data_IF_051435587670
#
_entry.id   IF_051435587670
#
_cell.length_a   1.000
_cell.length_b   1.000
_cell.length_c   1.000
_cell.angle_alpha   90.00
_cell.angle_beta   90.00
_cell.angle_gamma   90.00
#
_symmetry.space_group_name_H-M   'P 1'
#
loop_
_entity.id
_entity.type
_entity.pdbx_description
1 polymer ?
#
# COMPACT_ATOMS: atom_id res chain seq x y z
N UNK A 1 -3.71 2.45 -5.08
CA UNK A 1 -4.75 1.84 -6.05
C UNK A 1 -5.50 0.55 -5.56
N UNK A 2 -6.21 0.64 -5.75
CA UNK A 2 -7.25 -0.57 -4.91
C UNK A 2 -6.51 -2.02 -5.32
N UNK A 3 -5.57 -2.54 -4.13
CA UNK A 3 -5.11 -4.29 -4.49
C UNK A 3 -4.10 -4.20 -5.37
N UNK A 4 -3.75 -3.17 -6.32
CA UNK A 4 -2.41 -3.00 -7.51
C UNK A 4 -1.30 -1.89 -6.83
N UNK A 5 -1.40 -2.11 -5.64
CA UNK A 5 0.05 -0.81 -4.98
C UNK A 5 1.07 -1.49 -4.57
N UNK A 6 0.78 -2.70 -3.85
CA UNK A 6 2.55 -3.57 -3.43
C UNK A 6 3.29 -3.89 -4.26
N UNK A 7 4.55 -3.53 -3.24
CA UNK A 7 5.36 -4.05 -4.70
C UNK A 7 5.46 -5.15 -5.05
N UNK A 8 5.07 -6.32 -4.78
CA UNK A 8 4.71 -7.61 -5.33
C UNK A 8 3.92 -7.60 -6.45
N UNK A 9 2.72 -6.37 -6.26
CA UNK A 9 1.52 -6.61 -7.42
C UNK A 9 1.74 -6.04 -8.52
N UNK A 10 3.43 -4.83 -8.24
CA UNK A 10 3.62 -4.06 -8.98
C UNK A 10 4.69 -4.88 -10.23
N UNK A 11 5.90 -5.88 -9.76
CA UNK A 11 6.08 -6.72 -10.41
C UNK A 11 5.55 -7.43 -11.16
N UNK A 12 4.36 -7.73 -10.98
CA UNK A 12 3.06 -8.32 -11.40
C UNK A 12 2.65 -8.14 -12.64
N UNK A 13 2.26 -6.94 -12.62
CA UNK A 13 1.81 -5.65 -13.71
C UNK A 13 2.71 -5.45 -14.72
N UNK A 14 4.32 -4.84 -14.09
CA UNK A 14 5.50 -5.16 -15.11
C UNK A 14 5.76 -6.49 -15.96
N UNK A 15 5.47 -7.70 -15.48
CA UNK A 15 5.91 -8.57 -16.25
C UNK A 15 4.42 -8.99 -17.07
N UNK A 16 3.23 -8.58 -16.19
CA UNK A 16 2.00 -9.37 -17.63
C UNK A 16 1.78 -8.01 -18.50
N UNK A 17 1.91 -6.97 -18.38
CA UNK A 17 1.70 -5.59 -18.57
C UNK A 17 0.47 -5.84 -19.48
N UNK A 18 -0.61 -5.49 -18.63
CA UNK A 18 -2.14 -5.93 -18.54
C UNK A 18 -2.66 -4.54 -19.72
N UNK A 19 -3.31 -4.91 -20.88
CA UNK A 19 -4.00 -4.09 -21.85
C UNK A 19 -5.43 -4.71 -22.10
N UNK A 20 -5.93 -5.37 -21.09
CA UNK A 20 -7.43 -5.81 -20.67
C UNK A 20 -7.77 -5.60 -19.45
N UNK A 21 -8.73 -5.64 -19.65
CA UNK A 21 -9.90 -5.93 -18.14
C UNK A 21 -9.73 -7.22 -17.91
N UNK A 22 -10.07 -8.01 -18.31
CA UNK A 22 -9.79 -9.62 -18.59
C UNK A 22 -7.88 -9.54 -17.81
N UNK A 23 -6.83 -8.84 -18.44
CA UNK A 23 -5.73 -9.17 -17.77
C UNK A 23 -5.50 -8.64 -16.17
N UNK A 24 -5.93 -7.22 -15.72
CA UNK A 24 -6.74 -6.89 -14.38
C UNK A 24 -7.00 -7.89 -13.49
N UNK A 25 -7.84 -8.93 -14.40
CA UNK A 25 -9.02 -9.58 -13.47
C UNK A 25 -7.64 -11.09 -13.20
N UNK A 26 -7.03 -11.21 -14.24
CA UNK A 26 -5.85 -12.37 -14.30
C UNK A 26 -5.26 -11.75 -13.00
N UNK A 27 -4.57 -10.83 -13.11
CA UNK A 27 -3.44 -10.14 -12.24
C UNK A 27 -3.97 -10.41 -10.64
N UNK A 28 -5.14 -10.12 -10.20
CA UNK A 28 -5.65 -9.96 -8.99
C UNK A 28 -6.36 -11.34 -8.36
N UNK A 29 -5.88 -12.99 -9.46
CA UNK A 29 -6.35 -14.17 -9.29
C UNK A 29 -4.68 -14.46 -9.06
N UNK A 30 -3.75 -13.94 -9.42
CA UNK A 30 -2.21 -14.68 -9.70
C UNK A 30 -1.20 -14.23 -8.95
N UNK A 31 -1.74 -13.36 -8.15
CA UNK A 31 -0.93 -12.43 -7.30
C UNK A 31 -0.78 -13.35 -5.59
N UNK A 32 -1.37 -14.33 -5.55
CA UNK A 32 -1.33 -14.91 -4.72
C UNK A 32 -0.30 -16.03 -4.07
N UNK A 33 0.19 -16.71 -3.20
CA UNK A 33 1.08 -17.60 -2.66
C UNK A 33 0.89 -19.00 -3.86
N UNK A 34 -0.48 -19.31 -4.06
CA UNK A 34 0.12 -20.56 -4.95
C UNK A 34 0.26 -20.84 -6.06
N UNK A 35 -0.57 -19.64 -6.80
CA UNK A 35 -0.04 -19.20 -8.12
C UNK A 35 1.28 -18.23 -8.17
N UNK A 36 1.53 -17.62 -7.60
CA UNK A 36 3.07 -17.20 -7.40
C UNK A 36 4.12 -18.27 -7.28
N UNK A 37 4.05 -19.34 -6.19
CA UNK A 37 4.90 -20.40 -6.10
C UNK A 37 4.60 -21.11 -7.35
N UNK A 38 4.12 -21.61 -7.84
CA UNK A 38 3.65 -22.66 -9.27
C UNK A 38 4.49 -21.35 -10.57
N UNK A 39 5.26 -19.94 -10.44
CA UNK A 39 5.27 -19.34 -11.52
C UNK A 39 4.29 -19.45 -12.65
N UNK A 40 2.92 -19.53 -12.34
CA UNK A 40 2.25 -18.32 -13.23
C UNK A 40 2.21 -16.96 -13.44
N UNK A 41 2.37 -16.25 -13.06
CA UNK A 41 2.32 -14.71 -13.44
C UNK A 41 3.44 -14.65 -14.58
N UNK A 42 4.55 -15.67 -14.09
CA UNK A 42 5.73 -15.35 -15.54
C UNK A 42 5.36 -16.03 -16.65
N UNK A 43 4.80 -17.25 -16.67
CA UNK A 43 3.80 -18.25 -17.72
C UNK A 43 2.73 -17.12 -18.49
N UNK A 44 2.12 -16.69 -17.27
CA UNK A 44 0.93 -15.55 -18.08
C UNK A 44 1.65 -14.83 -19.24
N UNK A 45 2.58 -13.93 -18.50
CA UNK A 45 3.32 -12.46 -18.74
C UNK A 45 3.88 -13.00 -20.28
N UNK A 46 4.76 -14.17 -20.23
CA UNK A 46 5.49 -14.69 -21.35
C UNK A 46 4.56 -14.94 -22.63
N UNK A 47 3.72 -15.60 -22.53
CA UNK A 47 2.47 -16.24 -23.41
C UNK A 47 1.88 -14.78 -23.96
N UNK A 48 1.17 -14.23 -23.15
CA UNK A 48 0.46 -12.94 -23.62
C UNK A 48 1.45 -11.93 -24.73
N UNK A 49 2.72 -11.96 -24.06
CA UNK A 49 3.36 -10.74 -24.60
C UNK A 49 4.55 -11.37 -26.09
N UNK A 50 4.09 -12.80 -26.09
CA UNK A 50 4.64 -13.76 -27.25
C UNK A 50 6.34 -13.93 -27.54
N UNK A 51 7.05 -14.12 -25.73
CA UNK A 51 7.63 -14.53 -25.80
C UNK A 51 7.90 -16.40 -25.24
N UNK A 52 6.41 -17.00 -25.16
CA UNK A 52 6.69 -18.17 -25.10
C UNK A 52 4.99 -18.49 -25.65
N UNK A 53 5.61 -20.17 -26.45
CA UNK A 53 4.16 -20.72 -26.60
C UNK A 53 3.54 -20.75 -26.01
N UNK A 54 1.64 -20.84 -26.46
CA UNK A 54 0.80 -21.31 -25.42
C UNK A 54 0.89 -22.86 -25.45
N UNK A 55 0.42 -23.50 -24.27
CA UNK A 55 1.03 -24.75 -24.14
C UNK A 55 -0.92 -24.59 -23.17
N UNK A 56 -1.54 -25.99 -23.10
CA UNK A 56 -2.71 -26.20 -22.41
C UNK A 56 -2.51 -27.64 -22.20
N UNK A 57 -3.10 -27.66 -20.81
CA UNK A 57 -3.11 -28.70 -20.05
C UNK A 57 -3.56 -30.19 -20.19
N UNK A 58 -4.58 -29.92 -21.19
CA UNK A 58 -5.41 -31.05 -21.44
C UNK A 58 -5.70 -30.46 -23.13
N UNK A 59 -5.82 -31.66 -23.90
CA UNK A 59 -6.41 -31.39 -25.56
C UNK A 59 -8.25 -30.79 -24.97
N UNK A 60 -8.12 -29.81 -26.03
CA UNK A 60 -9.86 -29.73 -25.82
C UNK A 60 -10.00 -28.87 -24.91
N UNK A 61 -9.38 -27.72 -24.01
CA UNK A 61 -9.51 -26.94 -23.11
C UNK A 61 -9.02 -25.83 -24.06
N UNK A 62 -8.91 -25.51 -25.24
CA UNK A 62 -8.48 -24.27 -25.73
C UNK A 62 -8.80 -23.46 -25.94
N UNK A 63 -10.61 -23.42 -25.71
CA UNK A 63 -11.59 -22.31 -26.31
C UNK A 63 -11.94 -22.00 -24.36
N UNK A 64 -11.43 -22.61 -23.50
CA UNK A 64 -11.86 -22.92 -22.16
C UNK A 64 -10.70 -21.38 -21.60
N UNK A 65 -9.42 -21.50 -21.90
CA UNK A 65 -8.36 -21.07 -21.47
C UNK A 65 -7.18 -20.27 -22.24
N UNK A 66 -7.60 -20.24 -23.92
CA UNK A 66 -7.09 -19.01 -24.94
C UNK A 66 -7.31 -17.98 -24.79
N UNK A 67 -8.49 -17.34 -24.24
CA UNK A 67 -7.84 -15.93 -23.01
C UNK A 67 -7.72 -15.11 -22.02
N UNK A 68 -6.81 -16.52 -21.04
CA UNK A 68 -5.79 -16.16 -20.09
C UNK A 68 -4.41 -17.22 -21.07
N UNK A 69 -4.10 -17.40 -21.77
CA UNK A 69 -3.07 -17.72 -22.02
C UNK A 69 -2.41 -19.33 -21.60
N UNK A 70 -3.70 -20.26 -21.68
CA UNK A 70 -3.50 -21.59 -21.35
C UNK A 70 -3.34 -21.94 -19.79
N UNK A 71 -3.01 -20.52 -19.07
CA UNK A 71 -3.32 -20.73 -17.11
C UNK A 71 -4.52 -21.22 -17.05
N UNK A 72 -4.53 -21.25 -15.44
CA UNK A 72 -5.73 -21.62 -14.89
C UNK A 72 -5.67 -21.27 -13.68
N UNK A 73 -6.43 -19.35 -13.29
CA UNK A 73 -6.16 -18.90 -12.49
C UNK A 73 -7.78 -18.84 -11.29
N UNK A 74 -8.56 -19.57 -12.16
CA UNK A 74 -9.92 -19.46 -11.88
C UNK A 74 -10.46 -21.14 -11.02
N UNK A 75 -11.65 -21.03 -10.65
CA UNK A 75 -12.07 -22.39 -10.19
C UNK A 75 -13.10 -22.92 -11.25
N UNK A 76 -13.62 -21.78 -11.36
CA UNK A 76 -14.55 -21.83 -12.99
C UNK A 76 -14.14 -22.35 -14.43
N UNK A 77 -12.75 -22.16 -14.60
CA UNK A 77 -12.07 -22.96 -15.71
C UNK A 77 -12.18 -24.45 -15.44
N UNK A 78 -11.49 -24.83 -13.89
CA UNK A 78 -11.36 -26.66 -13.86
C UNK A 78 -12.96 -26.79 -13.48
N UNK A 79 -13.89 -26.03 -13.23
CA UNK A 79 -15.32 -26.48 -13.98
C UNK A 79 -15.60 -26.77 -15.23
N UNK A 80 -15.28 -25.96 -15.64
CA UNK A 80 -15.70 -26.13 -17.25
C UNK A 80 -14.88 -27.19 -18.13
N UNK A 81 -13.72 -27.22 -17.82
CA UNK A 81 -12.64 -28.53 -18.07
C UNK A 81 -13.05 -29.73 -17.92
N UNK A 82 -13.54 -30.05 -16.28
CA UNK A 82 -14.26 -31.35 -15.92
C UNK A 82 -15.65 -31.50 -16.81
N UNK A 83 -16.11 -30.44 -16.94
CA UNK A 83 -17.54 -30.77 -18.03
C UNK A 83 -17.60 -31.25 -19.19
N UNK A 84 -16.40 -30.72 -19.73
CA UNK A 84 -16.08 -30.81 -21.27
C UNK A 84 -14.82 -31.98 -21.69
N UNK A 85 -14.43 -32.42 -20.38
CA UNK A 85 -13.36 -33.78 -20.66
C UNK A 85 -14.09 -34.61 -20.08
N UNK A 86 -14.51 -34.31 -18.93
CA UNK A 86 -15.04 -35.84 -18.13
C UNK A 86 -16.45 -35.98 -18.14
N UNK A 87 -17.39 -34.35 -19.29
CA UNK A 87 -18.89 -34.94 -19.30
C UNK A 87 -19.47 -34.41 -18.17
N UNK A 88 -19.06 -34.00 -17.08
CA UNK A 88 -19.60 -33.50 -15.73
C UNK A 88 -20.88 -32.62 -16.12
N UNK A 89 -21.74 -33.14 -15.25
CA UNK A 89 -23.27 -31.53 -15.30
C UNK A 89 -22.70 -30.32 -14.36
N UNK A 90 -23.26 -29.61 -13.91
CA UNK A 90 -23.14 -28.39 -13.10
C UNK A 90 -22.97 -28.79 -11.64
N UNK A 91 -23.68 -29.88 -11.09
CA UNK A 91 -23.74 -29.98 -9.75
C UNK A 91 -22.28 -31.18 -9.74
N UNK A 92 -22.15 -32.08 -10.31
CA UNK A 92 -20.98 -32.96 -10.70
C UNK A 92 -19.52 -32.01 -10.66
N UNK A 93 -19.47 -31.05 -11.39
CA UNK A 93 -18.29 -29.90 -11.52
C UNK A 93 -18.06 -28.74 -10.32
N UNK A 94 -19.40 -28.71 -9.19
CA UNK A 94 -19.12 -28.14 -8.92
C UNK A 94 -18.86 -28.52 -6.95
N UNK A 95 -19.51 -29.64 -6.47
CA UNK A 95 -19.65 -30.63 -5.73
C UNK A 95 -17.88 -31.61 -5.98
N UNK A 96 -17.88 -32.24 -7.03
CA UNK A 96 -16.22 -32.63 -7.37
C UNK A 96 -15.34 -32.08 -7.75
N UNK A 97 -15.41 -31.29 -8.98
CA UNK A 97 -14.05 -30.55 -8.59
C UNK A 97 -13.86 -29.21 -8.00
N UNK A 98 -15.01 -28.42 -7.87
CA UNK A 98 -14.93 -27.04 -7.18
C UNK A 98 -14.51 -27.31 -5.70
N UNK A 99 -15.29 -27.88 -4.91
CA UNK A 99 -15.48 -28.10 -3.58
C UNK A 99 -14.33 -28.78 -2.85
N UNK A 100 -13.89 -29.53 -4.13
CA UNK A 100 -12.12 -30.70 -3.49
C UNK A 100 -11.53 -29.80 -3.34
N UNK A 101 -11.00 -29.08 -4.58
CA UNK A 101 -9.85 -28.06 -5.34
C UNK A 101 -10.14 -27.01 -4.36
N UNK A 102 -10.57 -26.32 -4.73
CA UNK A 102 -10.95 -24.96 -3.88
C UNK A 102 -10.85 -24.89 -1.99
N UNK A 103 -10.89 -26.13 -1.46
CA UNK A 103 -11.67 -26.40 -0.28
C UNK A 103 -10.30 -26.98 0.63
N UNK A 104 -8.91 -27.56 -0.39
CA UNK A 104 -7.47 -27.82 0.26
C UNK A 104 -7.60 -29.61 0.76
N UNK A 105 -8.55 -29.93 -0.01
CA UNK A 105 -9.17 -31.40 0.61
C UNK A 105 -8.08 -32.16 -0.55
N UNK A 106 -6.66 -32.14 -0.21
CA UNK A 106 -5.59 -33.15 -0.68
C UNK A 106 -5.80 -34.87 -0.84
N UNK A 107 -6.30 -34.68 0.95
CA UNK A 107 -6.67 -36.53 0.94
C UNK A 107 -7.79 -36.81 -0.27
N UNK A 108 -8.59 -35.90 -0.62
CA UNK A 108 -9.74 -36.55 -1.62
C UNK A 108 -8.92 -36.26 -3.13
N UNK A 109 -7.87 -35.62 -3.39
CA UNK A 109 -7.15 -35.57 -4.86
C UNK A 109 -7.43 -37.07 -5.55
N UNK A 110 -6.81 -37.78 -4.86
CA UNK A 110 -7.06 -39.25 -5.47
C UNK A 110 -8.59 -39.68 -5.97
N UNK A 111 -9.54 -39.71 -5.38
CA UNK A 111 -10.50 -39.90 -5.85
C UNK A 111 -11.25 -39.25 -6.57
N UNK A 112 -10.88 -37.79 -6.83
CA UNK A 112 -11.38 -37.08 -7.76
C UNK A 112 -10.72 -37.05 -9.40
N UNK A 113 -9.42 -37.39 -9.04
CA UNK A 113 -8.94 -37.89 -10.14
C UNK A 113 -9.42 -39.67 -10.98
N UNK A 114 -9.55 -40.43 -9.97
CA UNK A 114 -10.50 -41.58 -10.25
C UNK A 114 -12.24 -41.17 -10.62
N UNK A 115 -12.73 -40.45 -10.13
CA UNK A 115 -13.86 -39.96 -10.66
C UNK A 115 -14.04 -39.16 -12.08
N UNK A 116 -12.44 -38.70 -12.74
CA UNK A 116 -12.97 -37.86 -13.74
C UNK A 116 -12.14 -38.99 -14.73
N UNK A 117 -11.58 -39.99 -14.70
CA UNK A 117 -10.85 -41.12 -15.77
C UNK A 117 -12.06 -42.06 -15.23
N UNK A 118 -12.48 -42.56 -14.69
CA UNK A 118 -12.71 -43.95 -14.08
C UNK A 118 -14.56 -43.86 -14.22
N UNK A 119 -15.30 -42.47 -14.21
CA UNK A 119 -16.72 -42.20 -13.73
C UNK A 119 -17.45 -43.28 -12.47
N UNK A 120 -18.67 -43.28 -11.88
CA UNK A 120 -19.08 -44.14 -10.92
C UNK A 120 -18.90 -45.52 -11.72
N UNK A 121 -19.61 -45.74 -12.55
CA UNK A 121 -19.98 -46.90 -12.81
C UNK A 121 -18.79 -48.18 -13.11
N UNK A 122 -17.44 -47.63 -13.06
CA UNK A 122 -16.45 -48.42 -13.50
C UNK A 122 -15.51 -48.28 -12.05
N UNK A 123 -15.90 -47.55 -11.09
CA UNK A 123 -14.98 -47.41 -10.10
C UNK A 123 -16.03 -48.53 -8.94
N UNK A 124 -16.06 -49.46 -9.10
CA UNK A 124 -16.52 -50.61 -8.32
C UNK A 124 -15.54 -50.81 -7.59
N UNK A 125 -15.26 -50.46 -6.06
CA UNK A 125 -14.49 -50.67 -4.78
C UNK A 125 -13.33 -50.72 -5.36
N UNK A 126 -12.25 -50.14 -5.08
CA UNK A 126 -11.30 -50.00 -3.50
C UNK A 126 -11.97 -49.14 -2.17
N UNK A 127 -11.57 -49.82 -0.99
CA UNK A 127 -12.15 -48.99 0.51
C UNK A 127 -11.52 -47.54 0.27
N UNK A 128 -12.72 -46.56 -0.40
CA UNK A 128 -12.69 -45.15 -0.04
C UNK A 128 -13.94 -44.61 -0.48
N UNK A 129 -14.93 -45.15 -1.01
CA UNK A 129 -15.75 -44.99 -1.48
C UNK A 129 -17.25 -44.48 -0.38
N UNK A 130 -17.03 -44.84 0.58
CA UNK A 130 -17.91 -45.15 1.56
C UNK A 130 -17.09 -43.69 2.66
N UNK A 131 -16.39 -43.84 2.54
CA UNK A 131 -15.31 -42.32 3.18
C UNK A 131 -15.82 -40.98 2.76
N UNK A 132 -15.95 -40.99 1.16
CA UNK A 132 -16.55 -40.01 0.11
C UNK A 132 -18.04 -39.48 0.30
N UNK A 133 -18.90 -40.65 1.01
CA UNK A 133 -20.05 -40.35 1.16
C UNK A 133 -21.12 -39.94 2.54
N UNK A 134 -19.51 -40.20 3.38
CA UNK A 134 -19.91 -39.40 4.58
C UNK A 134 -19.26 -38.30 5.11
N UNK A 135 -18.25 -37.65 3.77
CA UNK A 135 -17.45 -36.81 4.11
C UNK A 135 -18.53 -35.32 4.32
N UNK A 136 -17.79 -34.56 5.12
CA UNK A 136 -18.89 -33.01 5.29
C UNK A 136 -19.27 -32.35 4.10
N UNK A 137 -18.63 -32.04 3.18
CA UNK A 137 -18.64 -31.46 2.34
C UNK A 137 -19.97 -32.30 0.84
N UNK A 138 -19.96 -33.66 1.09
CA UNK A 138 -20.91 -34.51 0.37
C UNK A 138 -22.41 -34.16 0.78
N UNK A 139 -23.24 -33.64 0.03
CA UNK A 139 -24.33 -33.46 -0.01
C UNK A 139 -25.62 -34.30 -0.57
N UNK A 140 -25.91 -35.43 0.67
CA UNK A 140 -26.58 -36.61 0.04
C UNK A 140 -27.82 -36.46 -0.82
N UNK A 141 -28.30 -35.14 -0.59
CA UNK A 141 -29.63 -34.87 -1.15
C UNK A 141 -29.28 -34.01 -2.45
N UNK A 142 -27.91 -33.85 -2.87
CA UNK A 142 -27.12 -33.67 -4.57
C UNK A 142 -27.53 -34.35 -5.16
N UNK A 143 -28.45 -34.82 -6.46
CA UNK A 143 -29.05 -35.74 -7.30
C UNK A 143 -27.79 -35.66 -8.22
N UNK A 144 -26.81 -36.11 -7.35
CA UNK A 144 -25.01 -36.18 -8.90
C UNK A 144 -25.82 -37.48 -9.55
N UNK A 145 -26.87 -37.46 -10.20
CA UNK A 145 -27.38 -38.99 -10.65
C UNK A 145 -26.92 -40.29 -10.89
N UNK A 146 -27.09 -41.42 -10.86
CA UNK A 146 -26.87 -42.55 -10.70
C UNK A 146 -25.35 -43.05 -11.29
N UNK A 147 -25.19 -42.42 -12.49
CA UNK A 147 -24.04 -42.49 -13.29
C UNK A 147 -23.25 -40.93 -13.55
N UNK A 148 -21.96 -41.22 -13.05
CA UNK A 148 -20.85 -40.08 -13.13
C UNK A 148 -20.25 -40.85 -14.53
N UNK A 149 -20.24 -39.79 -15.51
CA UNK A 149 -19.26 -39.64 -16.75
C UNK A 149 -17.95 -39.56 -16.68
N UNK A 150 -17.09 -40.01 -17.21
CA UNK A 150 -15.58 -39.95 -17.60
C UNK A 150 -14.83 -39.77 -18.92
N UNK A 151 -13.87 -39.63 -18.56
CA UNK A 151 -13.09 -38.90 -19.13
C UNK A 151 -12.63 -39.87 -20.52
N UNK A 152 -12.50 -41.11 -20.26
CA UNK A 152 -12.13 -42.37 -21.36
C UNK A 152 -13.29 -42.44 -21.91
N UNK A 153 -14.57 -42.99 -21.68
CA UNK A 153 -15.55 -42.68 -22.39
C UNK A 153 -15.79 -41.59 -23.49
N UNK A 154 -14.87 -40.70 -23.26
CA UNK A 154 -14.88 -39.07 -23.52
C UNK A 154 -13.70 -39.22 -24.72
N UNK A 155 -13.04 -39.95 -24.97
CA UNK A 155 -12.01 -40.71 -25.55
C UNK A 155 -10.96 -39.74 -25.47
N UNK A 156 -10.55 -39.78 -24.10
CA UNK A 156 -9.12 -39.48 -23.37
C UNK A 156 -8.27 -40.87 -22.94
N UNK A 157 -7.19 -40.74 -22.80
CA UNK A 157 -6.18 -41.54 -22.12
C UNK A 157 -6.44 -41.08 -20.62
N UNK A 158 -6.02 -42.52 -19.94
CA UNK A 158 -5.66 -42.91 -18.54
C UNK A 158 -4.38 -41.19 -18.33
N UNK A 159 -3.32 -41.91 -18.68
CA UNK A 159 -2.34 -40.95 -19.00
C UNK A 159 -2.34 -39.57 -19.49
N UNK A 160 -3.30 -38.75 -20.56
CA UNK A 160 -2.93 -38.19 -20.26
C UNK A 160 -4.15 -36.84 -19.16
N UNK A 161 -4.95 -37.72 -18.31
CA UNK A 161 -5.81 -37.64 -17.38
C UNK A 161 -5.00 -37.15 -15.92
N UNK A 162 -4.24 -38.23 -15.71
CA UNK A 162 -2.33 -38.06 -14.44
C UNK A 162 -1.82 -37.10 -15.37
N UNK A 163 -1.42 -36.60 -16.50
CA UNK A 163 -0.42 -35.89 -16.57
C UNK A 163 -1.35 -33.94 -16.33
N UNK A 164 -2.45 -33.98 -16.78
CA UNK A 164 -3.30 -33.22 -15.81
C UNK A 164 -3.38 -32.54 -14.61
N UNK A 165 -3.91 -33.66 -14.26
CA UNK A 165 -4.14 -33.67 -12.63
C UNK A 165 -2.82 -33.43 -11.79
N UNK A 166 -1.80 -33.90 -12.24
CA UNK A 166 -0.38 -33.50 -11.91
C UNK A 166 0.04 -32.09 -11.78
N UNK A 167 -0.61 -31.49 -12.71
CA UNK A 167 -0.55 -30.06 -13.18
C UNK A 167 -1.22 -29.48 -12.06
N UNK A 168 -2.23 -29.64 -11.70
CA UNK A 168 -3.13 -29.07 -11.23
C UNK A 168 -2.86 -29.06 -9.69
N UNK A 169 -2.64 -30.45 -9.32
CA UNK A 169 -2.03 -30.27 -8.08
C UNK A 169 -1.15 -29.19 -7.47
N UNK A 170 0.19 -28.76 -8.47
CA UNK A 170 0.94 -27.55 -8.38
C UNK A 170 0.00 -26.56 -7.27
N UNK A 171 -0.79 -26.32 -7.63
CA UNK A 171 -1.55 -24.94 -7.39
C UNK A 171 -3.23 -25.22 -7.56
N UNK A 172 -3.69 -26.39 -6.80
CA UNK A 172 -5.00 -26.50 -6.51
C UNK A 172 -5.72 -26.13 -5.28
N UNK A 173 -5.06 -25.68 -4.63
CA UNK A 173 -5.10 -24.96 -3.16
C UNK A 173 -6.17 -23.38 -3.57
N UNK A 174 -5.41 -23.01 -4.66
CA UNK A 174 -5.71 -21.68 -4.84
C UNK A 174 -6.12 -20.74 -5.93
N UNK A 175 -6.91 -21.71 -6.78
CA UNK A 175 -8.11 -21.29 -7.41
C UNK A 175 -8.75 -20.51 -7.16
N UNK A 176 -9.19 -18.64 -7.56
CA UNK A 176 -9.89 -17.82 -7.25
C UNK A 176 -11.27 -18.09 -8.06
N UNK A 177 -12.17 -17.30 -7.29
CA UNK A 177 -13.52 -16.48 -8.19
C UNK A 177 -13.45 -16.01 -8.92
N UNK A 178 -13.81 -16.41 -10.16
CA UNK A 178 -13.55 -15.59 -11.10
C UNK A 178 -14.56 -14.36 -11.04
N UNK A 179 -15.70 -14.25 -10.82
CA UNK A 179 -16.60 -12.86 -10.85
C UNK A 179 -16.41 -12.33 -9.08
N UNK A 180 -15.49 -12.66 -8.29
CA UNK A 180 -15.03 -11.57 -7.50
C UNK A 180 -13.74 -11.39 -8.06
N UNK A 181 -12.86 -11.66 -8.76
CA UNK A 181 -12.02 -11.54 -9.10
C UNK A 181 -12.31 -9.75 -10.57
N UNK A 182 -13.27 -10.18 -11.49
CA UNK A 182 -13.82 -9.15 -12.14
C UNK A 182 -14.42 -7.81 -11.37
N UNK A 183 -15.51 -8.34 -10.10
CA UNK A 183 -15.30 -7.22 -9.30
C UNK A 183 -13.93 -6.28 -8.71
N UNK A 184 -13.11 -7.03 -8.47
CA UNK A 184 -11.91 -6.20 -7.85
C UNK A 184 -11.23 -5.58 -9.10
N UNK A 185 -11.11 -6.06 -10.03
CA UNK A 185 -10.62 -5.62 -11.22
C UNK A 185 -11.08 -4.02 -11.66
N UNK A 186 -12.76 -4.12 -11.66
CA UNK A 186 -13.39 -2.89 -11.78
C UNK A 186 -13.11 -1.75 -10.86
N UNK A 187 -12.86 -2.52 -9.22
CA UNK A 187 -12.68 -1.29 -8.48
C UNK A 187 -11.30 -0.66 -8.31
N UNK A 188 -9.81 -2.12 -8.73
CA UNK A 188 -8.19 -1.41 -9.59
C UNK A 188 -8.98 -0.36 -10.61
N UNK A 189 -9.50 -0.72 -11.44
CA UNK A 189 -9.48 -0.08 -12.80
C UNK A 189 -10.36 1.56 -12.60
N UNK A 190 -11.28 1.74 -11.49
CA UNK A 190 -11.81 2.61 -11.41
C UNK A 190 -11.07 3.71 -10.67
N UNK A 191 -9.76 3.13 -9.56
CA UNK A 191 -9.14 3.78 -8.78
C UNK A 191 -7.92 4.13 -9.76
N UNK A 192 -7.38 3.87 -10.75
CA UNK A 192 -6.32 3.65 -11.74
C UNK A 192 -6.53 5.02 -12.67
N UNK A 193 -7.86 4.69 -13.32
CA UNK A 193 -8.59 5.97 -14.16
C UNK A 193 -8.41 7.39 -12.79
N UNK A 194 -9.06 7.32 -12.15
CA UNK A 194 -9.40 8.24 -11.24
C UNK A 194 -7.92 8.94 -10.69
N UNK A 195 -7.06 8.37 -10.48
CA UNK A 195 -5.89 8.35 -9.93
C UNK A 195 -5.51 8.94 -11.47
N UNK A 196 -5.40 8.83 -12.69
CA UNK A 196 -4.97 9.16 -13.71
C UNK A 196 -5.61 10.62 -14.27
N UNK A 197 -6.51 10.40 -14.30
CA UNK A 197 -7.76 11.87 -14.68
C UNK A 197 -7.44 12.88 -13.88
N UNK A 198 -7.58 12.48 -12.91
CA UNK A 198 -8.26 13.36 -11.58
C UNK A 198 -7.10 12.99 -10.16
N UNK A 199 -5.69 13.50 -10.59
CA UNK A 199 -4.66 13.15 -9.89
C UNK A 199 -4.89 14.25 -8.03
N UNK A 200 -5.29 14.94 -8.04
CA UNK A 200 -5.02 16.11 -7.09
C UNK A 200 -6.57 15.65 -6.21
N UNK A 201 -7.81 15.36 -6.74
CA UNK A 201 -8.23 15.30 -6.54
C UNK A 201 -8.44 13.92 -5.51
N UNK A 202 -8.23 12.57 -6.22
CA UNK A 202 -7.68 11.69 -5.91
C UNK A 202 -6.57 11.11 -4.55
N UNK A 203 -5.77 12.41 -4.70
CA UNK A 203 -4.73 12.12 -3.99
C UNK A 203 -5.32 13.14 -2.59
N UNK A 204 -6.17 13.81 -2.77
CA UNK A 204 -6.41 14.39 -1.20
C UNK A 204 -7.85 13.68 -0.92
N UNK A 205 -8.51 12.97 -1.81
CA UNK A 205 -8.99 11.92 -1.15
C UNK A 205 -8.40 10.85 -0.09
N UNK A 206 -7.06 10.41 -1.07
CA UNK A 206 -6.08 9.17 -0.18
C UNK A 206 -5.62 9.77 0.64
N UNK A 207 -5.05 10.75 1.14
CA UNK A 207 -4.63 12.00 2.29
C UNK A 207 -5.67 12.08 3.40
N UNK A 208 -6.52 12.28 2.96
CA UNK A 208 -7.61 12.40 3.67
C UNK A 208 -7.99 11.14 4.89
N UNK A 209 -7.93 9.87 3.99
CA UNK A 209 -7.71 8.65 4.60
C UNK A 209 -6.79 8.16 5.76
N UNK A 210 -6.17 9.09 5.55
CA UNK A 210 -4.91 8.25 6.33
C UNK A 210 -4.96 8.82 7.91
N UNK A 211 -4.90 7.15 8.79
CA UNK A 211 -5.16 7.53 10.22
C UNK A 211 -3.63 8.39 11.23
N UNK A 212 -2.67 8.30 10.49
CA UNK A 212 -1.37 8.65 11.13
C UNK A 212 -0.32 9.52 10.20
N UNK A 213 -0.21 10.47 10.74
CA UNK A 213 1.13 11.47 10.35
C UNK A 213 1.94 10.99 9.42
N UNK A 214 2.62 10.27 9.64
CA UNK A 214 3.49 9.48 8.67
C UNK A 214 2.78 8.90 7.69
N UNK A 215 2.00 8.54 7.74
CA UNK A 215 1.55 8.24 6.43
C UNK A 215 0.88 9.05 5.44
N UNK A 216 0.49 10.76 6.12
CA UNK A 216 0.59 11.49 5.40
C UNK A 216 1.47 12.17 4.87
N UNK A 217 2.49 12.05 5.27
CA UNK A 217 4.26 12.89 5.37
C UNK A 217 4.57 12.08 3.40
N UNK A 218 4.13 10.18 4.08
CA UNK A 218 4.39 9.09 2.47
C UNK A 218 3.80 9.42 1.43
N UNK A 219 2.60 10.49 1.54
CA UNK A 219 1.26 10.51 0.66
C UNK A 219 1.95 11.62 -0.31
N UNK A 220 2.43 12.49 0.78
CA UNK A 220 2.64 13.93 0.38
C UNK A 220 3.79 13.99 -0.28
N UNK A 221 4.90 13.39 -0.54
CA UNK A 221 6.05 12.95 -0.72
C UNK A 221 5.63 12.22 -2.05
N UNK A 222 4.83 11.33 -1.91
CA UNK A 222 4.44 10.94 -3.38
C UNK A 222 3.63 12.09 -4.41
N UNK A 223 3.21 13.10 -4.22
CA UNK A 223 2.36 14.25 -4.39
C UNK A 223 3.86 14.77 -5.29
N UNK A 224 4.43 15.31 -4.62
CA UNK A 224 5.77 16.17 -4.96
C UNK A 224 6.19 15.85 -5.69
N UNK A 225 6.82 14.25 -5.24
CA UNK A 225 7.93 13.73 -6.20
C UNK A 225 7.95 12.84 -7.48
N UNK A 226 6.32 12.54 -7.62
CA UNK A 226 5.97 11.95 -8.49
C UNK A 226 5.15 12.47 -9.59
N UNK A 227 4.16 13.05 -8.73
CA UNK A 227 3.15 13.61 -9.59
C UNK A 227 2.97 15.25 -9.82
N UNK A 228 4.20 15.60 -9.60
CA UNK A 228 3.89 17.30 -9.96
C UNK A 228 2.82 18.39 -8.83
N UNK A 229 2.30 17.62 -7.84
CA UNK A 229 0.90 18.11 -6.98
C UNK A 229 2.17 18.62 -5.94
N UNK A 230 1.89 20.18 -5.60
CA UNK A 230 2.12 21.03 -4.27
C UNK A 230 1.51 20.54 -3.34
N UNK A 231 2.18 20.44 -2.07
CA UNK A 231 1.17 20.35 -0.73
C UNK A 231 1.24 21.98 -0.53
N UNK A 232 -0.46 22.32 0.18
CA UNK A 232 -0.09 23.59 0.96
C UNK A 232 -0.44 23.64 2.23
N UNK A 233 -0.43 24.60 2.86
CA UNK A 233 -0.65 24.91 4.54
C UNK A 233 -2.20 24.95 4.09
N UNK A 234 -3.40 24.57 5.46
CA UNK A 234 -4.46 24.83 5.20
C UNK A 234 -4.13 26.63 5.33
N UNK A 235 -5.72 27.22 4.59
CA UNK A 235 -6.38 28.70 4.39
C UNK A 235 -6.88 28.64 5.05
N UNK A 236 -7.26 29.91 5.31
CA UNK A 236 -8.80 29.65 6.15
C UNK A 236 -10.09 29.72 5.22
N UNK A 237 -9.55 30.58 3.79
CA UNK A 237 -10.71 30.54 3.13
C UNK A 237 -11.09 29.93 2.27
N UNK A 238 -9.76 28.76 1.51
CA UNK A 238 -10.15 27.85 0.87
C UNK A 238 -10.09 26.63 1.28
N UNK A 239 -9.40 26.31 2.61
CA UNK A 239 -9.60 24.49 2.94
C UNK A 239 -10.94 24.36 3.89
N UNK A 240 -11.21 22.85 3.02
CA UNK A 240 -11.98 22.63 3.40
C UNK A 240 -11.93 21.46 4.96
N UNK A 241 -12.73 20.34 5.22
CA UNK A 241 -13.02 19.82 6.25
C UNK A 241 -11.42 18.94 6.20
N UNK A 242 -11.51 17.99 5.08
CA UNK A 242 -10.64 17.45 4.53
C UNK A 242 -9.45 18.21 3.90
N UNK A 243 -8.54 17.58 3.20
CA UNK A 243 -7.43 17.63 2.25
C UNK A 243 -8.41 18.00 0.96
N UNK A 244 -8.25 19.11 0.00
CA UNK A 244 -8.91 19.92 -0.73
C UNK A 244 -7.72 20.03 -2.36
N UNK A 245 -8.07 19.62 -3.36
CA UNK A 245 -7.58 19.49 -4.47
C UNK A 245 -7.99 21.16 -4.94
N UNK A 246 -7.11 21.67 -5.03
CA UNK A 246 -7.08 23.28 -6.27
C UNK A 246 -5.91 23.17 -7.24
N UNK A 247 -6.30 22.77 -8.28
CA UNK A 247 -5.49 23.05 -9.36
C UNK A 247 -4.13 21.87 -9.25
N UNK A 248 -3.07 22.13 -9.33
CA UNK A 248 -1.86 21.42 -9.36
C UNK A 248 -1.63 21.83 -8.06
N UNK A 249 -2.21 21.52 -6.62
CA UNK A 249 -2.07 21.34 -5.68
C UNK A 249 -3.06 21.14 -4.70
N UNK A 250 -2.92 20.53 -3.15
CA UNK A 250 -3.70 19.98 -2.49
C UNK A 250 -3.37 20.94 -1.33
N UNK A 251 -4.46 21.56 -0.70
CA UNK A 251 -4.58 22.32 0.69
C UNK A 251 -5.03 21.51 1.61
N UNK A 252 -4.40 21.56 2.52
CA UNK A 252 -4.03 20.54 4.18
C UNK A 252 -5.66 21.32 4.55
N UNK A 253 -6.73 20.10 4.98
CA UNK A 253 -7.59 20.01 5.61
C UNK A 253 -7.71 20.97 6.97
N UNK A 254 -8.80 21.85 7.43
CA UNK A 254 -8.83 22.34 8.55
C UNK A 254 -8.83 21.26 9.71
N UNK A 255 -9.73 20.36 9.02
CA UNK A 255 -9.53 19.26 10.62
C UNK A 255 -7.83 18.38 10.72
N UNK A 256 -7.37 18.70 9.76
CA UNK A 256 -5.95 18.49 9.99
C UNK A 256 -5.39 19.17 11.19
N UNK A 257 -5.61 20.18 11.31
CA UNK A 257 -4.83 21.40 12.41
C UNK A 257 -5.33 20.47 13.75
N UNK A 258 -4.55 20.77 14.32
CA UNK A 258 -4.53 20.23 15.86
C UNK A 258 -5.50 20.64 17.21
N UNK A 259 -6.61 19.90 17.32
CA UNK A 259 -7.37 20.85 18.48
C UNK A 259 -8.46 21.14 17.42
N UNK A 260 -8.98 21.45 16.36
CA UNK A 260 -9.95 22.35 15.46
C UNK A 260 -11.03 21.19 15.00
N UNK A 261 -11.69 21.05 16.24
CA UNK A 261 -13.27 20.06 15.66
C UNK A 261 -13.52 20.61 15.17
N UNK A 262 -14.74 19.25 14.56
CA UNK A 262 -15.97 19.53 13.28
C UNK A 262 -16.57 20.90 13.48
N UNK A 263 -16.99 20.97 15.11
CA UNK A 263 -18.14 22.41 15.11
C UNK A 263 -17.49 23.68 15.02
N UNK A 264 -16.12 23.81 15.76
CA UNK A 264 -15.18 24.86 15.20
C UNK A 264 -15.26 25.10 13.63
N UNK A 265 -15.28 23.81 13.07
CA UNK A 265 -14.80 23.98 11.62
C UNK A 265 -16.34 24.39 10.97
N UNK A 266 -17.64 24.16 11.31
CA UNK A 266 -18.84 24.26 10.65
C UNK A 266 -18.67 25.85 10.99
N UNK A 267 -18.23 26.75 11.85
CA UNK A 267 -18.58 28.19 11.96
C UNK A 267 -17.53 29.33 11.43
N UNK A 268 -16.56 28.48 11.08
CA UNK A 268 -14.90 29.23 10.30
C UNK A 268 -15.85 28.60 8.64
N UNK A 269 -16.36 27.93 8.23
CA UNK A 269 -16.70 28.00 6.74
C UNK A 269 -17.79 28.53 6.89
N UNK A 270 -18.88 28.67 7.88
CA UNK A 270 -20.15 29.24 7.72
C UNK A 270 -19.82 30.47 7.73
N UNK A 271 -18.73 31.26 8.32
CA UNK A 271 -18.30 32.68 8.01
C UNK A 271 -17.64 33.14 7.15
N UNK A 272 -16.82 32.53 6.22
CA UNK A 272 -16.43 32.90 5.09
C UNK A 272 -16.93 33.98 4.11
N UNK A 273 -15.90 34.71 2.89
CA UNK A 273 -14.82 35.19 3.42
C UNK A 273 -14.25 35.49 4.79
N UNK A 274 -12.66 35.91 5.43
CA UNK A 274 -12.41 36.41 6.15
C UNK A 274 -11.31 37.32 5.17
N UNK A 275 -10.92 38.81 5.51
CA UNK A 275 -10.27 40.02 5.35
C UNK A 275 -8.89 39.94 5.83
N UNK A 276 -9.15 39.39 7.49
CA UNK A 276 -7.97 39.35 7.86
C UNK A 276 -7.94 38.40 9.34
N UNK A 277 -6.69 38.15 10.36
CA UNK A 277 -7.51 36.98 11.25
C UNK A 277 -8.13 38.18 12.29
N UNK A 278 -8.22 39.49 12.12
CA UNK A 278 -9.12 40.77 13.31
C UNK A 278 -10.16 40.42 12.84
N UNK A 279 -10.78 40.38 11.34
CA UNK A 279 -11.91 40.01 11.18
C UNK A 279 -12.40 38.66 11.38
N UNK A 280 -11.71 37.88 11.08
CA UNK A 280 -12.08 36.48 11.64
C UNK A 280 -12.61 36.49 12.74
N UNK A 281 -11.62 36.85 14.66
CA UNK A 281 -11.88 36.65 15.27
C UNK A 281 -13.29 37.63 16.00
N UNK A 282 -13.91 38.96 14.88
CA UNK A 282 -15.00 39.39 15.49
C UNK A 282 -16.22 38.47 14.85
N UNK A 283 -16.07 37.79 13.75
CA UNK A 283 -17.19 37.17 12.87
C UNK A 283 -17.18 35.57 13.24
N UNK A 284 -16.41 34.82 13.72
CA UNK A 284 -16.25 33.10 14.37
C UNK A 284 -16.67 33.34 15.74
N UNK A 285 -17.59 32.66 16.03
CA UNK A 285 -18.42 32.78 17.13
C UNK A 285 -17.03 32.52 18.52
N UNK A 286 -16.71 32.95 19.55
CA UNK A 286 -15.28 33.05 20.47
C UNK A 286 -15.41 31.44 21.23
N UNK A 287 -16.36 30.56 20.86
CA UNK A 287 -16.43 29.26 21.51
C UNK A 287 -15.51 28.26 20.19
N UNK A 288 -15.76 28.69 18.85
CA UNK A 288 -15.03 28.01 17.92
C UNK A 288 -13.80 28.51 17.68
N UNK A 289 -13.76 29.47 17.85
CA UNK A 289 -12.59 30.61 17.50
C UNK A 289 -11.87 30.78 18.63
N UNK A 290 -11.75 29.80 19.83
CA UNK A 290 -10.73 30.03 21.11
C UNK A 290 -9.38 30.04 21.47
N UNK A 291 -8.60 30.95 21.94
CA UNK A 291 -7.14 31.14 22.26
C UNK A 291 -6.68 29.93 21.21
N UNK A 292 -6.77 28.06 21.54
CA UNK A 292 -6.30 27.53 20.90
C UNK A 292 -5.85 26.89 19.60
N UNK A 293 -7.28 26.68 19.88
CA UNK A 293 -7.96 26.95 17.73
C UNK A 293 -7.47 27.57 16.88
N UNK A 294 -7.21 29.11 17.27
CA UNK A 294 -6.47 30.22 16.64
C UNK A 294 -5.28 30.18 16.23
N UNK A 295 -4.62 30.42 17.67
CA UNK A 295 -2.97 29.79 17.37
C UNK A 295 -2.87 28.88 16.53
N UNK A 296 -3.37 27.15 16.91
CA UNK A 296 -2.84 26.27 16.26
C UNK A 296 -3.40 26.39 14.35
N UNK A 297 -4.02 27.02 14.28
CA UNK A 297 -4.81 27.59 13.11
C UNK A 297 -3.47 28.42 12.01
N UNK A 298 -2.95 29.57 12.91
CA UNK A 298 -2.22 30.17 12.63
C UNK A 298 -0.75 29.64 12.60
N UNK A 299 -0.64 29.09 13.86
CA UNK A 299 1.12 27.86 13.09
C UNK A 299 1.00 26.99 12.05
N UNK A 300 -0.23 26.48 11.72
CA UNK A 300 -0.53 25.55 10.84
C UNK A 300 -0.20 26.19 9.47
N UNK A 301 -0.12 28.08 9.41
CA UNK A 301 -0.27 28.76 8.24
C UNK A 301 -1.58 29.14 7.28
N UNK A 302 -2.65 29.22 8.30
CA UNK A 302 -4.27 29.21 7.89
C UNK A 302 -4.34 30.94 7.39
N UNK A 303 -3.49 31.51 7.75
CA UNK A 303 -3.16 33.19 7.40
C UNK A 303 -2.06 33.28 6.37
N UNK A 304 -1.20 32.23 5.99
CA UNK A 304 -0.21 32.79 5.28
C UNK A 304 -0.63 33.83 4.18
N UNK A 305 -1.82 33.62 3.21
CA UNK A 305 -2.50 34.60 2.69
C UNK A 305 -2.51 36.09 3.10
N UNK A 306 -2.40 36.46 4.19
CA UNK A 306 -2.32 37.66 5.12
C UNK A 306 -0.47 38.18 4.93
N UNK A 307 -0.46 37.41 6.18
CA UNK A 307 1.40 37.32 6.03
C UNK A 307 2.11 36.25 6.63
N UNK A 308 3.31 35.81 5.37
CA UNK A 308 3.87 35.30 5.56
C UNK A 308 4.62 34.45 6.89
N UNK A 309 4.75 35.94 7.84
CA UNK A 309 5.54 35.99 9.41
C UNK A 309 4.26 35.75 10.11
N UNK A 310 4.12 34.41 10.85
CA UNK A 310 3.12 33.86 11.64
C UNK A 310 3.46 34.06 12.77
N UNK A 311 4.97 34.72 13.12
CA UNK A 311 4.73 36.15 14.69
C UNK A 311 3.91 36.56 14.74
N UNK A 312 4.06 37.31 13.11
CA UNK A 312 3.18 38.87 13.00
C UNK A 312 1.78 38.54 13.40
N UNK A 313 1.31 37.46 13.03
CA UNK A 313 -0.02 37.37 12.67
C UNK A 313 -0.71 36.86 14.04
N UNK A 314 0.39 36.26 14.80
CA UNK A 314 -0.37 35.69 16.43
C UNK A 314 -0.02 37.00 17.41
N UNK A 315 1.29 37.84 17.12
CA UNK A 315 1.09 39.51 17.50
C UNK A 315 -0.17 40.21 17.23
N UNK A 316 -1.10 40.36 16.08
CA UNK A 316 -2.06 40.85 15.44
C UNK A 316 -3.43 40.29 16.29
N UNK A 317 -3.47 38.85 16.26
CA UNK A 317 -4.50 37.93 17.05
C UNK A 317 -4.50 38.09 18.18
N UNK A 318 -2.99 38.24 19.27
CA UNK A 318 -3.20 38.98 20.67
C UNK A 318 -3.55 39.78 21.00
N UNK A 319 -3.38 40.78 20.45
CA UNK A 319 -3.31 42.30 20.62
C UNK A 319 -5.18 42.93 20.17
N UNK A 320 -5.64 42.36 18.86
CA UNK A 320 -7.14 41.81 18.92
C UNK A 320 -7.59 41.57 20.05
N UNK A 321 -7.36 40.27 20.57
CA UNK A 321 -8.24 39.59 21.55
C UNK A 321 -7.76 40.37 23.42
N UNK A 322 -6.88 41.07 23.20
CA UNK A 322 -6.58 41.91 24.63
C UNK A 322 -5.94 41.31 25.37
N UNK A 323 -5.27 40.27 24.96
CA UNK A 323 -4.77 39.25 25.41
C UNK A 323 -3.66 39.74 26.33
N UNK A 324 -3.49 39.29 27.88
CA UNK A 324 -1.95 39.92 27.89
C UNK A 324 -0.55 38.77 28.12
N UNK A 325 0.03 39.40 26.89
CA UNK A 325 1.49 38.56 26.99
C UNK A 325 1.91 39.50 26.09
N UNK A 326 2.84 39.09 26.62
CA UNK A 326 4.63 40.39 25.72
C UNK A 326 4.55 39.68 24.43
N UNK A 327 4.44 40.81 23.53
CA UNK A 327 4.49 40.46 22.22
C UNK A 327 5.65 39.73 21.38
N UNK A 328 5.40 38.61 20.64
CA UNK A 328 6.89 37.62 19.67
C UNK A 328 7.54 38.75 19.33
N UNK A 329 8.83 38.50 19.52
CA UNK A 329 10.14 39.09 18.60
C UNK A 329 9.82 38.40 17.20
N UNK A 330 9.23 39.48 16.53
CA UNK A 330 8.96 39.02 14.45
C UNK A 330 11.02 38.75 13.98
N UNK A 331 11.66 39.41 14.62
CA UNK A 331 12.95 39.55 13.83
C UNK A 331 13.49 37.96 14.49
N UNK A 332 14.02 37.33 13.22
CA UNK A 332 14.67 36.23 13.63
C UNK A 332 13.07 35.07 13.24
N UNK A 333 12.20 35.30 12.57
CA UNK A 333 11.51 34.49 12.17
C UNK A 333 11.58 34.25 10.51
N UNK A 334 12.17 32.41 10.72
CA UNK A 334 13.04 31.93 9.90
C UNK A 334 11.92 30.40 9.45
N UNK A 335 12.50 29.67 8.69
CA UNK A 335 12.31 28.13 8.32
C UNK A 335 12.48 27.28 9.44
N UNK A 336 13.40 27.47 10.22
CA UNK A 336 13.45 26.64 11.55
C UNK A 336 12.24 26.55 12.27
N UNK A 337 11.55 28.21 12.67
CA UNK A 337 10.83 28.13 13.32
C UNK A 337 9.33 27.96 13.02
N UNK A 338 8.92 28.35 11.29
CA UNK A 338 8.13 28.06 10.66
C UNK A 338 8.09 26.18 10.80
N UNK A 339 9.13 25.49 10.80
CA UNK A 339 9.05 23.63 10.71
C UNK A 339 8.58 23.39 12.11
N UNK A 340 9.15 24.41 13.37
CA UNK A 340 8.34 24.00 14.72
C UNK A 340 7.09 24.11 14.70
N UNK A 341 6.69 25.07 14.09
CA UNK A 341 5.39 25.81 14.01
C UNK A 341 4.06 24.94 13.24
N UNK A 342 4.20 23.83 12.04
CA UNK A 342 3.65 23.03 11.76
C UNK A 342 4.13 21.90 11.65
N UNK A 343 4.75 21.31 12.82
CA UNK A 343 5.26 19.74 13.68
C UNK A 343 4.33 20.08 15.34
N UNK A 344 4.34 21.70 15.57
CA UNK A 344 3.24 21.35 16.44
C UNK A 344 1.94 21.27 16.13
N UNK A 345 1.68 21.83 15.61
CA UNK A 345 0.21 22.23 14.69
C UNK A 345 -0.76 20.79 13.96
N UNK A 346 0.29 20.56 12.82
CA UNK A 346 0.07 19.55 11.94
C UNK A 346 0.57 18.09 12.34
N UNK A 347 1.20 18.18 12.86
CA UNK A 347 2.48 16.63 13.30
C UNK A 347 3.23 16.31 12.19
N UNK A 348 3.73 17.54 11.02
CA UNK A 348 4.12 17.26 10.20
C UNK A 348 5.09 18.73 9.04
N UNK A 349 5.79 18.78 8.53
CA UNK A 349 5.90 19.73 8.03
C UNK A 349 5.59 19.70 6.05
N UNK A 350 5.29 21.08 6.29
CA UNK A 350 4.51 21.07 4.49
C UNK A 350 5.39 21.93 3.95
N UNK A 351 5.76 23.24 4.15
CA UNK A 351 6.74 24.35 3.50
C UNK A 351 8.06 24.20 3.08
N UNK A 352 8.64 23.95 4.21
CA UNK A 352 9.92 23.93 4.84
C UNK A 352 10.72 22.24 3.70
N UNK A 353 11.13 22.43 2.53
CA UNK A 353 12.05 21.99 1.95
C UNK A 353 13.41 21.05 2.50
N UNK A 354 12.99 19.97 3.34
CA UNK A 354 13.96 19.77 4.19
C UNK A 354 16.15 19.44 3.23
N UNK A 355 16.81 20.18 3.80
CA UNK A 355 18.42 20.51 3.46
C UNK A 355 18.44 19.02 3.13
N UNK A 356 18.04 17.65 3.55
CA UNK A 356 18.24 16.46 3.40
C UNK A 356 17.60 15.98 1.76
N UNK A 357 16.51 16.51 1.56
CA UNK A 357 15.76 16.34 0.02
C UNK A 357 16.27 17.21 -1.01
N UNK A 358 17.54 18.04 -0.93
CA UNK A 358 18.01 18.53 -2.03
C UNK A 358 19.74 17.37 -2.07
N UNK A 359 19.63 16.53 -1.22
CA UNK A 359 20.90 15.69 -1.58
C UNK A 359 20.84 14.87 -2.65
N UNK A 360 21.71 15.09 -3.48
CA UNK A 360 21.69 13.98 -4.77
C UNK A 360 22.27 12.98 -4.38
N UNK A 361 21.36 11.56 -5.01
CA UNK A 361 22.15 10.04 -4.86
C UNK A 361 23.40 9.91 -5.49
N UNK A 362 24.57 9.62 -4.47
CA UNK A 362 25.94 9.11 -4.48
C UNK A 362 26.46 10.33 -3.82
N UNK A 363 26.03 11.82 -3.42
CA UNK A 363 26.85 12.66 -3.15
C UNK A 363 27.32 12.46 -1.88
N UNK A 364 28.38 12.62 -1.29
CA UNK A 364 29.31 12.69 -0.37
C UNK A 364 29.05 13.97 0.57
N UNK A 365 28.36 14.02 1.52
CA UNK A 365 28.03 15.01 2.73
C UNK A 365 28.42 14.42 4.24
N UNK A 366 28.95 15.66 4.67
CA UNK A 366 29.20 15.32 6.39
C UNK A 366 27.94 16.64 7.36
N UNK A 367 27.82 15.95 8.21
CA UNK A 367 26.73 16.74 8.99
C UNK A 367 26.58 16.30 10.02
N UNK A 368 26.13 17.47 11.04
CA UNK A 368 26.01 16.95 12.33
C UNK A 368 24.22 16.65 13.19
N UNK A 369 24.04 16.27 14.09
CA UNK A 369 22.58 15.65 14.15
C UNK A 369 23.03 14.78 15.29
N UNK A 370 21.53 14.22 16.21
CA UNK A 370 21.28 13.05 16.84
C UNK A 370 21.06 12.13 16.36
N UNK A 371 20.71 10.88 16.97
CA UNK A 371 20.40 9.77 17.01
C UNK A 371 19.06 9.73 17.83
N UNK A 372 18.31 9.74 17.09
CA UNK A 372 16.84 9.25 17.58
C UNK A 372 16.46 7.58 17.82
N UNK A 373 16.65 7.31 17.35
CA UNK A 373 16.36 5.85 17.06
C UNK A 373 17.41 4.89 16.86
N UNK A 374 17.77 3.56 17.22
CA UNK A 374 18.51 3.24 17.32
C UNK A 374 18.10 1.46 16.59
N UNK A 375 18.14 0.91 15.67
CA UNK A 375 17.75 -0.66 15.66
C UNK A 375 18.90 -1.05 15.04
N UNK A 376 19.45 -2.52 15.51
CA UNK A 376 19.77 -2.85 15.08
C UNK A 376 20.00 -4.49 14.66
N UNK A 377 20.91 -5.16 13.32
CA UNK A 377 20.32 -6.51 13.07
C UNK A 377 21.67 -7.03 12.68
N UNK A 378 22.09 -8.24 12.82
CA UNK A 378 22.94 -9.10 11.98
C UNK A 378 22.78 -9.01 10.65
N UNK A 379 24.15 -8.84 10.06
CA UNK A 379 23.91 -9.30 8.39
C UNK A 379 24.59 -10.84 8.50
N UNK A 380 24.34 -11.34 7.03
CA UNK A 380 24.63 -12.77 6.86
C UNK A 380 25.98 -13.61 7.49
N UNK A 381 26.61 -12.48 8.10
CA UNK A 381 27.87 -13.41 8.42
C UNK A 381 27.91 -12.81 10.23
N UNK A 382 26.54 -13.14 10.30
CA UNK A 382 26.44 -12.93 12.11
C UNK A 382 27.31 -11.55 12.75
N UNK A 383 27.28 -10.86 11.95
CA UNK A 383 28.00 -9.30 11.72
C UNK A 383 27.17 -8.53 12.54
N UNK A 384 26.83 -7.71 13.45
CA UNK A 384 26.25 -6.45 13.68
C UNK A 384 25.96 -5.19 12.96
N UNK A 385 25.13 -4.82 12.32
CA UNK A 385 25.30 -3.31 11.63
C UNK A 385 24.09 -2.69 12.04
N UNK A 386 23.70 -1.58 11.68
CA UNK A 386 23.01 -0.64 12.57
C UNK A 386 21.96 0.27 11.43
N UNK A 387 21.05 1.08 11.91
CA UNK A 387 19.61 1.05 10.71
C UNK A 387 19.61 2.52 11.72
N UNK A 388 19.80 3.94 12.13
CA UNK A 388 19.04 4.47 12.67
C UNK A 388 18.91 5.70 11.95
N UNK A 389 18.10 6.56 12.77
CA UNK A 389 17.11 7.44 12.41
C UNK A 389 17.86 8.69 13.02
N UNK A 390 18.30 9.50 12.27
CA UNK A 390 19.29 10.53 13.09
C UNK A 390 18.25 11.77 12.15
N UNK A 391 18.47 12.89 13.15
CA UNK A 391 17.51 14.27 12.97
C UNK A 391 19.10 15.00 13.30
N UNK A 392 19.00 15.99 12.37
CA UNK A 392 19.74 17.49 11.71
C UNK A 392 18.61 18.34 11.30
N UNK A 393 18.46 19.54 11.54
CA UNK A 393 18.24 20.70 11.01
C UNK A 393 16.77 20.66 10.89
N UNK A 394 15.95 19.81 11.73
CA UNK A 394 14.71 19.42 11.77
C UNK A 394 14.29 18.32 10.82
N UNK A 395 15.37 17.59 9.81
CA UNK A 395 14.93 16.35 8.98
C UNK A 395 14.74 15.45 9.91
N UNK A 396 14.57 14.22 9.90
CA UNK A 396 14.80 13.01 9.97
C UNK A 396 15.11 12.18 8.66
N UNK A 397 16.42 11.40 9.11
CA UNK A 397 17.16 11.10 8.15
C UNK A 397 17.45 9.26 8.19
N UNK A 398 17.03 8.42 7.33
CA UNK A 398 16.85 6.98 7.75
C UNK A 398 18.34 6.64 7.34
N UNK A 399 18.77 6.32 8.04
CA UNK A 399 20.65 5.73 7.56
C UNK A 399 20.39 4.24 7.86
N UNK A 400 21.99 3.91 6.97
CA UNK A 400 22.60 2.24 7.93
C UNK A 400 24.17 2.55 7.90
N UNK A 401 24.30 1.85 8.87
CA UNK A 401 25.80 1.51 8.83
C UNK A 401 25.79 0.22 8.57
N UNK A 402 26.86 -0.18 7.63
CA UNK A 402 27.03 -1.44 7.79
C UNK A 402 28.40 -2.15 8.83
N UNK A 403 28.24 -3.20 8.85
CA UNK A 403 29.30 -3.95 9.86
C UNK A 403 30.00 -3.14 10.22
N UNK A 404 31.28 -3.10 9.27
CA UNK A 404 32.31 -2.52 9.44
C UNK A 404 32.54 -0.72 10.05
N UNK A 405 31.87 0.13 9.28
CA UNK A 405 31.56 1.08 9.97
C UNK A 405 30.90 1.27 11.61
N UNK A 406 29.68 0.66 11.44
CA UNK A 406 29.24 0.43 13.21
C UNK A 406 30.11 -0.27 14.06
N UNK A 407 31.18 -1.50 13.84
CA UNK A 407 32.41 -2.23 14.91
C UNK A 407 33.01 -1.08 15.51
N UNK A 408 32.89 0.14 14.53
CA UNK A 408 34.08 1.13 15.35
C UNK A 408 33.40 2.03 16.27
N UNK A 409 32.28 2.06 16.22
CA UNK A 409 31.22 3.26 16.56
C UNK A 409 30.00 2.83 17.61
N UNK A 410 30.41 1.41 17.99
CA UNK A 410 29.51 0.54 18.23
C UNK A 410 28.77 1.19 19.92
N UNK A 411 29.74 1.14 20.64
CA UNK A 411 30.22 1.60 21.78
C UNK A 411 29.42 2.80 22.26
N UNK A 412 30.54 3.63 21.83
CA UNK A 412 29.80 5.12 21.91
C UNK A 412 28.16 5.52 21.51
N UNK A 413 27.56 5.50 20.32
CA UNK A 413 26.88 5.43 19.85
C UNK A 413 25.87 4.74 21.12
N UNK A 414 25.89 3.04 21.30
CA UNK A 414 25.28 2.59 22.08
C UNK A 414 24.99 3.64 23.88
N UNK A 415 26.07 3.54 23.70
CA UNK A 415 26.38 4.03 25.45
C UNK A 415 25.97 5.69 25.66
N UNK A 416 25.97 6.41 24.54
CA UNK A 416 25.00 7.54 24.33
C UNK A 416 23.38 7.77 23.70
N UNK A 417 23.27 6.84 22.47
CA UNK A 417 21.85 6.40 22.85
C UNK A 417 21.09 5.95 24.29
N UNK A 418 21.66 4.86 24.74
CA UNK A 418 21.32 4.70 26.44
C UNK A 418 21.00 5.32 27.58
N UNK A 419 22.04 6.24 27.23
CA UNK A 419 21.54 7.70 28.80
C UNK A 419 21.03 8.83 28.47
N UNK A 420 20.29 8.86 27.06
CA UNK A 420 19.23 9.76 26.78
C UNK A 420 19.94 11.24 26.54
N UNK A 421 21.54 11.25 26.95
CA UNK A 421 22.15 12.25 26.59
C UNK A 421 21.57 13.10 25.38
N UNK A 422 21.70 14.12 25.52
CA UNK A 422 21.53 15.53 23.61
C UNK A 422 22.90 14.85 23.17
N UNK A 423 23.44 14.06 22.55
CA UNK A 423 24.25 13.77 22.00
C UNK A 423 24.54 14.53 20.88
N UNK A 424 25.49 15.34 20.29
CA UNK A 424 25.78 15.81 18.72
C UNK A 424 26.80 15.01 18.22
N UNK A 425 26.59 14.30 16.90
CA UNK A 425 27.25 13.18 16.13
C UNK A 425 27.75 14.22 14.87
N UNK A 426 28.95 13.85 14.54
CA UNK A 426 29.34 14.08 13.29
C UNK A 426 28.96 13.05 12.20
N UNK A 427 28.13 13.00 11.04
CA UNK A 427 28.29 11.79 9.99
C UNK A 427 28.83 12.06 8.96
N UNK A 428 29.36 11.49 8.57
CA UNK A 428 29.95 11.10 6.98
C UNK A 428 29.57 10.12 6.51
N UNK A 429 28.81 10.35 4.97
CA UNK A 429 28.70 9.26 4.22
C UNK A 429 28.21 9.91 2.68
N UNK A 430 27.25 8.65 2.18
CA UNK A 430 26.65 9.21 1.16
C UNK A 430 25.32 8.51 1.08
N UNK A 431 24.41 9.63 0.74
CA UNK A 431 23.00 9.32 -0.26
C UNK A 431 22.84 7.96 -0.93
N UNK A 432 22.30 7.16 -0.64
CA UNK A 432 21.78 6.14 -1.63
C UNK A 432 20.81 6.45 -2.98
N UNK A 433 20.52 5.74 -3.53
CA UNK A 433 19.64 6.16 -5.15
C UNK A 433 17.94 6.30 -4.25
N UNK A 434 17.93 5.74 -3.17
CA UNK A 434 16.92 5.28 -2.62
C UNK A 434 16.67 6.45 -0.94
N UNK A 435 17.60 7.55 -1.46
CA UNK A 435 17.18 8.54 0.00
C UNK A 435 17.74 7.86 1.11
N UNK A 436 18.57 6.99 1.21
CA UNK A 436 19.01 6.37 2.27
C UNK A 436 20.74 6.74 2.54
N UNK A 437 21.01 7.42 3.88
CA UNK A 437 21.87 7.61 3.75
C UNK A 437 23.09 6.25 4.35
N UNK A 438 23.60 6.25 3.66
CA UNK A 438 24.67 5.09 3.84
C UNK A 438 26.28 5.98 4.86
N UNK A 439 26.36 5.76 5.89
CA UNK A 439 27.64 6.37 6.91
C UNK A 439 28.55 5.39 6.73
N UNK A 440 29.43 6.27 6.48
CA UNK A 440 31.22 5.71 6.47
C UNK A 440 32.04 6.27 7.21
N UNK A 441 31.55 7.17 8.12
CA UNK A 441 32.00 7.41 9.34
C UNK A 441 31.43 8.34 10.40
N UNK A 442 31.39 8.16 12.00
CA UNK A 442 30.64 8.97 12.69
C UNK A 442 31.81 9.35 14.07
N UNK A 443 31.62 10.67 14.23
CA UNK A 443 32.35 11.23 15.23
C UNK A 443 31.45 11.77 16.40
N UNK A 444 32.12 11.42 17.77
CA UNK A 444 30.73 12.15 18.60
C UNK A 444 31.64 13.82 18.83
N UNK A 445 30.47 14.46 18.88
CA UNK A 445 31.28 15.89 19.18
C UNK A 445 31.18 16.16 20.97
N UNK A 446 31.81 16.65 21.32
CA UNK A 446 31.85 16.78 22.71
C UNK A 446 30.57 17.87 22.57
N UNK A 447 30.16 17.82 24.12
CA UNK A 447 29.28 19.12 24.51
C UNK A 447 30.00 20.22 25.23
#
# INVERSE_FOLDING_TARGET
>A
MFQIESDMMKGIIDTIQPETFDDLGAINALGRPGPLSAGMPDDYGKRKNGEADITYPIRGCEDILDNIFGTIPYQEQLMLISKKVAGFNDMQADSLTRKTIAKKKQSMMPMLIRCHILGKKNCEGPAGWEDYMHAPWYDPKAKYGDEIPCAISNGYTEEEMLAYFHTIEKFSSYCFNKSHSACYAYIGFLTAWLKFYYHAEFMAAVLSMQDTPEKVVFYAGVCEGKMGLKMKTPDINLSGVDFTANGKSILYGLGSVKGVGGAAISEILANRPYTSVTDAIERIPKKAFNKRISENLIKAGAFDWENANRLAVLNEFHVARKDKIEPFIEEGYDDSLTMEFEKESLGTYIIVKLWWDEVAAKQKITFRGSIRKLNERADKRDRLMAFPKLVSGGCEISALMFSSAYAKVAIEVSNNYLRQAEVEFEFTGKNDEKGKFIVSSIKVMKI
#
